data_IF_419538844675
#
_entry.id   IF_419538844675
#
_cell.length_a   1.000
_cell.length_b   1.000
_cell.length_c   1.000
_cell.angle_alpha   90.00
_cell.angle_beta   90.00
_cell.angle_gamma   90.00
#
_symmetry.space_group_name_H-M   'P 1'
#
loop_
_entity.id
_entity.type
_entity.pdbx_description
1 polymer ?
#
# COMPACT_ATOMS: atom_id res chain seq x y z
N UNK A 1 -12.55 59.83 -64.56
CA UNK A 1 -12.29 58.43 -65.08
C UNK A 1 -11.87 57.80 -63.42
N UNK A 2 -12.58 57.64 -62.37
CA UNK A 2 -12.36 57.00 -61.22
C UNK A 2 -12.48 55.83 -60.84
N UNK A 3 -11.09 55.58 -60.31
CA UNK A 3 -10.73 53.87 -60.12
C UNK A 3 -11.29 53.30 -58.69
N UNK A 4 -11.89 52.39 -58.88
CA UNK A 4 -12.24 51.71 -57.39
C UNK A 4 -11.46 50.47 -57.08
N UNK A 5 -10.99 51.03 -56.10
CA UNK A 5 -9.77 49.50 -55.04
C UNK A 5 -11.03 48.62 -54.52
N UNK A 6 -11.28 47.60 -54.71
CA UNK A 6 -11.83 46.75 -54.39
C UNK A 6 -10.80 45.91 -52.72
N UNK A 7 -10.92 46.34 -51.67
CA UNK A 7 -10.32 45.85 -50.61
C UNK A 7 -10.96 44.62 -50.47
N UNK A 8 -10.07 43.26 -50.82
CA UNK A 8 -11.07 41.96 -50.46
C UNK A 8 -10.26 41.46 -48.94
N UNK A 9 -11.08 41.47 -47.71
CA UNK A 9 -10.92 40.87 -46.95
C UNK A 9 -11.14 39.42 -46.58
N UNK A 10 -10.24 38.76 -47.04
CA UNK A 10 -9.63 37.63 -46.44
C UNK A 10 -9.63 37.12 -45.39
N UNK A 11 -10.92 36.84 -44.83
CA UNK A 11 -11.61 36.25 -43.48
C UNK A 11 -10.47 34.82 -43.29
N UNK A 12 -8.91 34.63 -42.42
CA UNK A 12 -8.56 33.63 -42.44
C UNK A 12 -9.06 32.50 -41.07
N UNK A 13 -10.32 32.03 -41.35
CA UNK A 13 -10.92 31.00 -40.13
C UNK A 13 -9.95 30.01 -39.37
N UNK A 14 -9.16 30.46 -38.39
CA UNK A 14 -8.51 29.57 -37.82
C UNK A 14 -9.68 28.37 -36.97
N UNK A 15 -10.06 27.17 -38.00
CA UNK A 15 -10.43 26.00 -37.42
C UNK A 15 -9.43 25.85 -36.18
N UNK A 16 -10.04 26.22 -34.87
CA UNK A 16 -9.68 25.58 -33.76
C UNK A 16 -10.21 24.30 -33.78
N UNK A 17 -9.93 23.42 -34.15
CA UNK A 17 -9.95 21.93 -33.90
C UNK A 17 -9.93 21.64 -32.61
N UNK A 18 -10.62 21.20 -31.82
CA UNK A 18 -10.38 20.63 -30.54
C UNK A 18 -9.01 18.84 -30.52
N UNK A 19 -8.61 18.96 -30.42
CA UNK A 19 -7.64 18.16 -30.54
C UNK A 19 -8.30 17.50 -28.89
N UNK A 20 -8.44 16.20 -29.06
CA UNK A 20 -8.94 15.40 -27.99
C UNK A 20 -7.51 15.27 -27.37
N UNK A 21 -7.15 15.89 -26.54
CA UNK A 21 -6.37 15.16 -25.31
C UNK A 21 -6.93 14.29 -24.61
N UNK A 22 -6.23 12.91 -25.67
CA UNK A 22 -6.95 11.47 -25.27
C UNK A 22 -6.23 11.47 -23.97
N UNK A 23 -6.67 11.93 -22.73
CA UNK A 23 -6.81 10.88 -21.58
C UNK A 23 -6.51 9.61 -21.60
N UNK A 24 -5.43 8.85 -21.38
CA UNK A 24 -5.26 7.54 -21.47
C UNK A 24 -6.15 6.61 -20.47
N UNK A 25 -7.25 6.70 -20.85
CA UNK A 25 -8.34 6.10 -20.00
C UNK A 25 -7.51 4.60 -19.83
N UNK A 26 -6.62 3.88 -19.63
CA UNK A 26 -6.22 2.94 -19.29
C UNK A 26 -5.29 3.25 -18.13
N UNK A 27 -5.03 4.42 -17.68
CA UNK A 27 -4.16 4.59 -16.39
C UNK A 27 -5.69 4.79 -15.16
N UNK A 28 -6.54 5.21 -15.31
CA UNK A 28 -7.88 5.40 -14.89
C UNK A 28 -8.35 3.78 -13.89
N UNK A 29 -8.25 4.24 -12.48
CA UNK A 29 -8.96 3.15 -11.39
C UNK A 29 -9.73 2.19 -12.42
N UNK A 30 -9.82 1.32 -12.62
CA UNK A 30 -10.59 0.77 -13.07
C UNK A 30 -11.06 -0.92 -12.87
N UNK A 31 -11.58 -1.91 -13.05
CA UNK A 31 -11.80 -3.65 -13.43
C UNK A 31 -10.84 -3.50 -14.21
N UNK A 32 -10.01 -4.97 -14.00
CA UNK A 32 -9.03 -5.45 -15.21
C UNK A 32 -9.66 -6.98 -14.85
N UNK A 33 -10.38 -7.60 -14.08
CA UNK A 33 -10.90 -8.78 -14.38
C UNK A 33 -10.77 -9.31 -13.22
N UNK A 34 -9.99 -9.15 -12.62
CA UNK A 34 -9.42 -9.87 -10.93
C UNK A 34 -9.08 -9.07 -9.99
N UNK A 35 -9.00 -7.98 -10.36
CA UNK A 35 -8.87 -7.01 -9.47
C UNK A 35 -9.15 -5.33 -9.77
N UNK A 36 -9.27 -4.59 -9.03
CA UNK A 36 -9.33 -3.12 -9.62
C UNK A 36 -8.33 -2.27 -9.21
N UNK A 37 -7.64 -2.12 -10.59
CA UNK A 37 -6.45 -0.76 -10.23
C UNK A 37 -6.21 0.36 -11.28
N UNK A 38 -5.43 1.06 -10.44
CA UNK A 38 -4.98 2.33 -12.03
C UNK A 38 -4.96 3.52 -10.75
N UNK A 39 -5.26 4.68 -11.03
CA UNK A 39 -4.79 6.01 -10.38
C UNK A 39 -6.08 6.16 -9.82
N UNK A 40 -5.76 6.19 -8.19
CA UNK A 40 -7.21 7.02 -7.81
C UNK A 40 -6.73 8.03 -6.76
N UNK A 41 -7.75 9.00 -6.21
CA UNK A 41 -7.85 9.42 -5.52
C UNK A 41 -6.95 9.54 -4.37
N UNK A 42 -6.42 10.26 -3.36
CA UNK A 42 -6.10 9.76 -2.36
C UNK A 42 -7.90 9.76 -1.38
N UNK A 43 -8.16 8.59 -0.89
CA UNK A 43 -9.32 8.50 -0.23
C UNK A 43 -9.28 9.36 1.57
N UNK A 44 -9.90 10.27 1.81
CA UNK A 44 -9.67 11.41 2.85
C UNK A 44 -10.56 10.40 4.13
N UNK A 45 -9.00 9.91 4.57
CA UNK A 45 -8.64 8.80 5.62
C UNK A 45 -8.79 9.83 7.06
N UNK A 46 -10.34 9.55 7.77
CA UNK A 46 -10.54 10.14 8.86
C UNK A 46 -9.76 9.55 10.46
N UNK A 47 -9.11 8.41 10.02
CA UNK A 47 -8.32 7.75 11.52
C UNK A 47 -6.58 8.23 11.89
N UNK A 48 -6.95 8.40 13.50
CA UNK A 48 -6.23 9.09 13.81
C UNK A 48 -4.61 8.85 13.52
N UNK A 49 -4.35 7.34 13.67
CA UNK A 49 -3.34 6.29 12.83
C UNK A 49 -3.69 5.48 11.83
N UNK A 50 -2.86 5.76 10.57
CA UNK A 50 -3.61 4.59 9.82
C UNK A 50 -2.41 3.93 9.17
N UNK A 51 -3.25 2.54 9.10
CA UNK A 51 -1.85 0.98 8.32
C UNK A 51 -1.76 1.40 7.23
N UNK A 52 -0.69 1.34 6.52
CA UNK A 52 -0.58 1.60 4.89
C UNK A 52 0.15 0.26 4.98
N UNK A 53 1.05 -0.57 5.29
CA UNK A 53 1.61 -1.62 4.90
C UNK A 53 1.89 -2.55 6.19
N UNK A 54 2.26 -3.99 5.62
CA UNK A 54 2.62 -4.99 6.74
C UNK A 54 3.36 -5.92 5.90
N UNK A 55 4.66 -4.92 5.98
CA UNK A 55 5.61 -6.34 5.12
C UNK A 55 6.60 -7.18 5.74
N UNK A 56 6.75 -8.20 5.37
CA UNK A 56 8.10 -8.88 5.83
C UNK A 56 9.34 -7.94 5.01
N UNK A 57 10.39 -8.00 6.27
CA UNK A 57 11.54 -7.17 5.99
C UNK A 57 12.48 -8.11 4.71
N UNK A 58 12.20 -7.98 3.51
CA UNK A 58 12.17 -8.22 2.27
C UNK A 58 12.89 -7.50 1.29
N UNK A 59 13.70 -7.67 0.48
CA UNK A 59 13.95 -7.33 -0.69
C UNK A 59 14.47 -7.71 -1.67
N UNK A 60 14.13 -8.29 -2.83
CA UNK A 60 14.99 -8.56 -4.37
C UNK A 60 15.64 -7.25 -4.84
N UNK A 61 17.14 -7.40 -5.47
CA UNK A 61 17.40 -6.58 -6.18
C UNK A 61 16.81 -6.69 -7.54
N UNK A 62 16.37 -5.10 -7.66
CA UNK A 62 16.40 -4.98 -9.65
C UNK A 62 16.33 -3.78 -9.77
N UNK A 63 16.80 -3.52 -11.09
CA UNK A 63 18.01 -2.53 -11.46
C UNK A 63 16.61 -1.48 -12.12
N UNK A 64 15.43 -2.36 -12.60
CA UNK A 64 14.34 -1.89 -13.11
C UNK A 64 12.92 -2.56 -13.01
N UNK A 65 11.60 -1.91 -13.02
CA UNK A 65 10.09 -2.46 -12.59
C UNK A 65 10.23 -3.70 -13.38
N UNK A 66 9.91 -4.74 -12.18
CA UNK A 66 10.02 -6.27 -13.21
C UNK A 66 8.80 -6.15 -13.87
N UNK A 67 8.12 -7.18 -14.56
CA UNK A 67 7.16 -7.43 -15.72
C UNK A 67 5.51 -7.51 -15.07
N UNK A 68 6.24 -8.52 -13.71
CA UNK A 68 5.10 -8.75 -12.88
C UNK A 68 5.51 -9.00 -11.15
N UNK A 69 4.89 -8.38 -10.54
CA UNK A 69 4.81 -8.24 -8.76
C UNK A 69 3.64 -9.37 -8.00
N UNK A 70 4.43 -9.52 -7.70
CA UNK A 70 3.87 -10.86 -6.38
C UNK A 70 3.57 -10.76 -5.27
N UNK A 71 2.83 -11.17 -4.62
CA UNK A 71 2.31 -11.25 -3.08
C UNK A 71 2.24 -12.59 -2.62
N UNK A 72 3.10 -12.53 -1.40
CA UNK A 72 2.77 -13.80 -0.62
C UNK A 72 2.06 -13.74 0.67
N UNK A 73 1.62 -14.48 1.54
CA UNK A 73 0.71 -14.40 2.37
C UNK A 73 0.25 -15.81 3.22
N UNK A 74 0.64 -16.25 4.54
CA UNK A 74 -0.20 -17.39 4.91
C UNK A 74 -1.36 -16.67 6.06
N UNK A 75 -2.54 -17.91 5.43
CA UNK A 75 -3.55 -17.50 5.97
C UNK A 75 -4.27 -18.51 7.30
N UNK A 76 -4.10 -18.61 8.54
CA UNK A 76 -4.22 -19.53 9.48
C UNK A 76 -5.15 -20.02 9.52
N UNK A 77 -6.55 -19.46 9.19
CA UNK A 77 -8.17 -19.52 9.28
C UNK A 77 -9.15 -19.14 7.98
N UNK A 78 -9.88 -19.76 7.57
CA UNK A 78 -10.72 -18.93 6.43
C UNK A 78 -11.29 -17.87 7.25
N UNK A 79 -10.84 -16.84 6.00
CA UNK A 79 -11.41 -15.36 6.50
C UNK A 79 -11.56 -15.01 5.30
N UNK A 80 -12.82 -13.67 5.41
CA UNK A 80 -12.42 -12.57 4.43
C UNK A 80 -11.22 -11.84 4.50
N UNK A 81 -10.56 -12.36 2.99
CA UNK A 81 -9.24 -11.51 2.76
C UNK A 81 -9.75 -9.78 1.91
N UNK A 82 -9.00 -8.95 2.27
CA UNK A 82 -8.53 -7.82 1.47
C UNK A 82 -7.51 -6.73 1.49
N UNK A 83 -7.25 -7.41 0.27
CA UNK A 83 -5.50 -7.16 -0.12
C UNK A 83 -5.79 -5.83 -0.89
N UNK A 84 -4.72 -5.02 -0.63
CA UNK A 84 -4.80 -3.80 -0.79
C UNK A 84 -2.93 -3.38 -0.95
N UNK A 85 -2.89 -2.84 -2.77
CA UNK A 85 -1.57 -1.98 -2.66
C UNK A 85 -1.43 -0.81 -3.41
N UNK A 86 -1.06 0.38 -2.73
CA UNK A 86 -0.96 1.26 -3.09
C UNK A 86 0.59 2.11 -2.67
N UNK A 87 0.61 2.70 -3.22
CA UNK A 87 2.23 3.60 -2.53
C UNK A 87 2.30 3.82 -1.18
N UNK A 88 2.98 3.96 -0.95
CA UNK A 88 3.33 4.44 1.04
C UNK A 88 3.22 5.74 0.78
N UNK A 89 3.90 6.88 -0.23
CA UNK A 89 3.33 8.02 -0.16
C UNK A 89 2.97 8.09 -1.49
N UNK A 90 1.81 9.10 -1.66
CA UNK A 90 1.34 9.58 -2.69
C UNK A 90 1.97 10.00 -3.53
N UNK A 91 2.63 9.45 -4.70
CA UNK A 91 3.10 10.69 -5.83
C UNK A 91 2.26 10.11 -6.89
N UNK A 92 2.46 9.36 -7.06
CA UNK A 92 1.17 8.56 -8.82
C UNK A 92 0.16 8.83 -8.37
N UNK A 93 -0.63 8.33 -6.98
CA UNK A 93 -1.53 7.74 -6.79
C UNK A 93 -2.50 6.33 -6.93
N UNK A 94 -1.01 5.64 -6.88
CA UNK A 94 -1.05 4.35 -7.61
C UNK A 94 -2.24 3.47 -6.94
N UNK A 95 -3.21 2.64 -7.05
CA UNK A 95 -4.19 1.68 -6.44
C UNK A 95 -4.11 0.71 -6.92
N UNK A 96 -4.38 -0.41 -6.05
CA UNK A 96 -4.86 -1.73 -6.38
C UNK A 96 -5.79 -2.22 -5.55
N UNK A 97 -6.95 -2.66 -5.81
CA UNK A 97 -7.87 -3.59 -4.50
C UNK A 97 -8.89 -4.01 -5.14
N UNK A 98 -9.63 -5.12 -4.51
CA UNK A 98 -10.79 -5.80 -4.80
C UNK A 98 -10.32 -6.84 -5.71
N UNK A 99 -9.12 -7.34 -5.13
CA UNK A 99 -8.52 -8.64 -5.49
C UNK A 99 -9.71 -10.51 -5.42
N UNK A 100 -9.90 -10.77 -6.86
CA UNK A 100 -10.62 -12.33 -6.93
C UNK A 100 -10.07 -12.80 -7.34
N UNK A 101 -9.23 -14.34 -6.46
CA UNK A 101 -8.54 -14.73 -7.20
C UNK A 101 -9.27 -16.28 -7.53
N UNK A 102 -9.21 -16.50 -8.31
CA UNK A 102 -10.06 -17.84 -9.45
C UNK A 102 -10.72 -18.83 -8.36
N UNK A 103 -9.17 -19.08 -7.41
CA UNK A 103 -9.35 -19.91 -6.71
C UNK A 103 -10.18 -19.62 -5.52
N UNK A 104 -10.28 -18.66 -5.23
CA UNK A 104 -10.52 -17.98 -3.93
C UNK A 104 -9.08 -18.29 -2.90
N UNK A 105 -9.24 -17.42 -1.60
CA UNK A 105 -8.10 -17.52 -0.53
C UNK A 105 -8.47 -18.89 0.00
N UNK A 106 -7.35 -19.92 0.22
CA UNK A 106 -7.19 -20.97 0.76
C UNK A 106 -6.86 -20.80 2.29
N UNK A 107 -7.40 -21.53 3.50
CA UNK A 107 -6.76 -21.26 5.18
C UNK A 107 -5.64 -22.15 5.10
N UNK A 108 -5.29 -22.00 6.00
CA UNK A 108 -3.71 -22.93 6.69
C UNK A 108 -3.03 -22.96 5.35
N UNK A 109 -2.57 -22.36 4.14
CA UNK A 109 -1.75 -21.86 3.29
C UNK A 109 -1.34 -21.19 3.20
N UNK A 110 -0.16 -20.73 2.64
CA UNK A 110 0.26 -19.47 1.58
C UNK A 110 -0.30 -19.31 0.35
N UNK A 111 -0.74 -18.02 0.57
CA UNK A 111 -1.49 -17.91 -0.82
C UNK A 111 -0.67 -16.91 -1.53
N UNK A 112 -0.82 -16.60 -3.04
CA UNK A 112 0.24 -15.81 -3.92
C UNK A 112 -0.63 -14.68 -4.42
N UNK A 113 -0.89 -14.47 -5.00
CA UNK A 113 -1.12 -13.29 -6.06
C UNK A 113 -0.21 -12.80 -6.92
N UNK A 114 -0.32 -12.71 -7.89
CA UNK A 114 0.20 -12.02 -9.45
C UNK A 114 -0.14 -11.39 -9.70
N UNK A 115 -0.10 -9.87 -10.41
CA UNK A 115 -0.80 -8.82 -11.33
C UNK A 115 0.71 -8.64 -11.97
N UNK A 116 0.44 -8.10 -13.28
CA UNK A 116 1.60 -7.37 -14.18
C UNK A 116 1.19 -6.10 -14.15
N UNK A 117 2.75 -5.44 -14.16
CA UNK A 117 3.45 -3.92 -13.84
C UNK A 117 2.87 -3.44 -14.96
N UNK A 118 3.22 -3.68 -16.47
CA UNK A 118 2.79 -3.05 -17.72
C UNK A 118 1.37 -2.42 -18.07
N UNK A 119 0.27 -2.66 -17.25
CA UNK A 119 -0.77 -2.14 -17.37
C UNK A 119 -0.81 -0.47 -16.84
N UNK A 120 -0.20 -0.60 -15.53
CA UNK A 120 -0.90 0.85 -15.09
C UNK A 120 1.03 1.11 -14.12
N UNK A 121 1.51 0.52 -13.26
CA UNK A 121 2.43 1.23 -12.85
C UNK A 121 3.93 0.89 -13.89
N UNK A 122 3.97 0.70 -14.92
CA UNK A 122 5.11 0.86 -15.70
C UNK A 122 4.78 2.12 -16.78
N UNK A 123 3.73 2.51 -17.37
CA UNK A 123 3.25 3.93 -17.67
C UNK A 123 2.94 4.92 -16.65
N UNK A 124 3.34 4.50 -15.11
CA UNK A 124 3.34 6.17 -14.47
C UNK A 124 4.54 6.24 -14.29
N UNK A 125 5.42 5.35 -13.71
CA UNK A 125 6.73 5.28 -13.55
C UNK A 125 7.91 4.16 -14.07
N UNK A 126 8.34 4.22 -14.81
CA UNK A 126 9.51 2.59 -15.42
C UNK A 126 10.70 2.72 -14.33
N UNK A 127 10.43 3.75 -13.42
CA UNK A 127 12.40 3.57 -12.17
C UNK A 127 10.98 3.72 -10.88
N UNK A 128 9.92 3.27 -10.95
CA UNK A 128 9.38 2.90 -9.37
C UNK A 128 10.07 1.61 -8.70
N UNK A 129 10.86 2.14 -7.25
CA UNK A 129 10.84 1.26 -6.69
C UNK A 129 10.00 0.18 -6.13
N UNK A 130 9.50 -1.13 -6.26
CA UNK A 130 8.48 -1.74 -5.93
C UNK A 130 8.12 -1.22 -4.51
N UNK A 131 9.33 -1.45 -3.63
CA UNK A 131 9.54 -1.52 -2.11
C UNK A 131 8.78 -0.10 -1.35
N UNK A 132 8.84 0.92 -2.41
CA UNK A 132 7.82 1.84 -2.61
C UNK A 132 6.39 1.70 -2.28
N UNK A 133 5.85 0.62 -2.73
CA UNK A 133 4.63 0.36 -2.70
C UNK A 133 3.96 -0.30 -0.89
N UNK A 134 3.40 -0.57 -0.49
CA UNK A 134 2.64 -0.68 0.70
C UNK A 134 1.45 -1.65 -0.05
N UNK A 135 1.68 -2.79 1.11
CA UNK A 135 1.07 -3.84 0.60
C UNK A 135 0.20 -4.39 2.30
N UNK A 136 -0.94 -4.18 1.88
CA UNK A 136 -1.73 -4.56 3.29
C UNK A 136 -3.02 -5.67 3.38
N UNK A 137 -3.14 -6.51 3.93
CA UNK A 137 -3.91 -7.74 3.55
C UNK A 137 -4.83 -7.60 4.95
N UNK A 138 -5.92 -6.99 4.84
CA UNK A 138 -7.22 -6.98 6.35
C UNK A 138 -8.18 -8.22 6.30
N UNK A 139 -8.21 -9.07 7.34
CA UNK A 139 -9.05 -10.03 7.46
C UNK A 139 -10.11 -9.77 8.07
N UNK A 140 -11.03 -10.22 7.48
CA UNK A 140 -12.60 -10.10 8.35
C UNK A 140 -13.02 -8.42 7.97
N UNK A 141 -12.58 -7.83 8.16
CA UNK A 141 -12.62 -6.48 7.44
C UNK A 141 -12.32 -5.62 6.78
N UNK A 142 -12.66 -5.07 5.67
CA UNK A 142 -12.20 -4.13 4.52
C UNK A 142 -11.83 -2.78 4.69
N UNK A 143 -12.37 -2.31 5.89
CA UNK A 143 -12.19 -0.53 6.29
C UNK A 143 -11.50 -0.66 7.49
N UNK A 144 -10.62 0.33 7.66
CA UNK A 144 -9.65 0.56 8.80
C UNK A 144 -10.40 0.66 10.28
N UNK A 145 -9.53 0.37 11.08
CA UNK A 145 -9.75 0.29 12.47
C UNK A 145 -8.87 0.76 13.17
N UNK A 146 -9.16 0.51 14.57
CA UNK A 146 -8.04 0.88 15.64
C UNK A 146 -7.83 -0.54 16.08
N UNK A 147 -8.17 -1.22 16.26
CA UNK A 147 -7.81 -2.64 16.05
C UNK A 147 -8.20 -3.75 14.49
N UNK A 148 -6.54 -3.86 14.23
CA UNK A 148 -6.94 -4.48 12.87
C UNK A 148 -6.36 -5.70 13.39
N UNK A 149 -6.89 -7.08 12.52
CA UNK A 149 -6.26 -8.29 11.99
C UNK A 149 -5.54 -8.19 10.65
N UNK A 150 -4.38 -8.26 10.43
CA UNK A 150 -3.58 -8.45 9.81
C UNK A 150 -2.57 -9.40 9.12
N UNK A 151 -3.04 -9.82 8.03
CA UNK A 151 -1.78 -11.07 7.16
C UNK A 151 -0.77 -10.43 6.91
N UNK A 152 0.58 -10.49 7.45
CA UNK A 152 1.84 -10.09 6.89
C UNK A 152 2.02 -10.20 5.38
N UNK A 153 2.35 -9.54 4.52
CA UNK A 153 2.44 -9.54 2.69
C UNK A 153 3.81 -9.96 2.96
N UNK A 154 4.51 -10.43 1.51
CA UNK A 154 5.57 -10.32 1.36
C UNK A 154 5.54 -10.31 0.00
N UNK A 155 6.49 -9.03 -0.13
CA UNK A 155 5.99 -8.92 -1.59
C UNK A 155 7.53 -9.24 -2.61
N UNK A 156 7.22 -9.58 -3.60
CA UNK A 156 8.06 -10.20 -4.52
C UNK A 156 8.27 -10.23 -6.09
N UNK A 157 8.88 -10.56 -6.73
CA UNK A 157 8.92 -10.64 -8.13
C UNK A 157 9.49 -12.00 -8.71
N UNK A 158 10.57 -12.41 -8.41
CA UNK A 158 10.75 -13.85 -9.08
C UNK A 158 10.78 -14.84 -7.91
N UNK A 159 11.33 -14.40 -6.62
CA UNK A 159 11.47 -16.24 -5.69
C UNK A 159 11.07 -15.16 -3.88
N UNK A 160 10.02 -15.93 -3.59
CA UNK A 160 9.64 -15.49 -1.89
C UNK A 160 10.63 -15.47 -1.09
N UNK A 161 11.22 -15.23 0.44
CA UNK A 161 12.25 -15.55 0.98
C UNK A 161 12.29 -16.76 1.54
N UNK A 162 13.78 -18.07 1.64
CA UNK A 162 13.29 -19.25 2.33
C UNK A 162 12.62 -18.94 3.77
N UNK A 163 13.23 -17.71 4.38
CA UNK A 163 13.18 -17.51 6.42
C UNK A 163 12.80 -15.75 5.95
N UNK A 164 11.69 -15.31 7.08
CA UNK A 164 11.37 -14.10 7.31
C UNK A 164 12.35 -13.61 8.74
N UNK A 165 13.39 -12.68 8.27
CA UNK A 165 14.04 -12.14 9.29
C UNK A 165 13.42 -11.01 9.95
N UNK A 166 12.17 -10.96 9.54
CA UNK A 166 11.75 -9.59 10.05
C UNK A 166 10.35 -8.71 9.49
N UNK A 167 9.85 -7.80 10.16
CA UNK A 167 8.46 -7.09 9.46
C UNK A 167 8.57 -5.79 9.70
N UNK A 168 8.18 -5.00 8.26
CA UNK A 168 8.24 -3.53 8.12
C UNK A 168 6.54 -2.99 8.67
N UNK A 169 6.29 -2.68 9.44
CA UNK A 169 4.92 -1.85 9.39
C UNK A 169 4.92 -0.38 9.27
N UNK A 170 4.80 0.20 7.88
CA UNK A 170 4.46 1.64 7.81
C UNK A 170 2.61 1.97 8.15
N UNK A 171 3.11 3.04 8.54
CA UNK A 171 1.73 3.74 8.80
C UNK A 171 1.81 5.48 8.48
N UNK A 172 0.74 6.06 9.04
CA UNK A 172 0.42 7.42 8.97
C UNK A 172 -0.30 8.07 9.89
N UNK A 173 0.25 9.18 10.72
CA UNK A 173 -0.36 9.79 11.72
C UNK A 173 -1.35 11.04 10.74
N UNK A 174 -2.29 11.30 11.54
CA UNK A 174 -3.13 12.63 10.46
C UNK A 174 -2.80 14.01 11.00
N UNK A 175 -2.39 14.04 12.41
CA UNK A 175 -1.51 15.29 12.64
C UNK A 175 -0.12 14.90 13.52
N UNK A 176 0.16 15.93 13.39
CA UNK A 176 1.85 15.55 14.18
C UNK A 176 1.99 15.43 15.63
N UNK A 177 2.80 14.00 15.94
CA UNK A 177 2.08 13.19 17.17
C UNK A 177 3.78 12.31 17.40
N UNK A 178 3.63 12.30 18.68
CA UNK A 178 4.06 11.25 19.58
C UNK A 178 4.03 10.01 19.71
N UNK A 179 4.32 9.13 19.32
CA UNK A 179 4.26 7.87 19.57
C UNK A 179 5.29 6.75 20.61
N UNK A 180 4.55 5.82 20.51
CA UNK A 180 5.39 4.63 21.24
C UNK A 180 4.97 3.39 21.14
N UNK A 181 5.97 2.23 20.07
CA UNK A 181 4.76 1.03 19.09
C UNK A 181 5.74 0.16 19.99
N UNK A 182 5.25 -0.78 20.46
CA UNK A 182 5.82 -2.38 20.96
C UNK A 182 5.35 -3.14 20.12
N UNK A 183 6.12 -4.37 19.92
CA UNK A 183 5.51 -5.81 19.54
C UNK A 183 5.08 -6.64 20.93
N UNK A 184 4.30 -7.55 20.87
CA UNK A 184 3.67 -7.98 22.42
C UNK A 184 3.78 -9.35 22.09
N UNK A 185 4.14 -10.65 22.38
CA UNK A 185 3.95 -11.59 22.00
C UNK A 185 2.76 -12.50 22.75
N UNK A 186 1.95 -13.22 21.82
CA UNK A 186 0.74 -13.97 22.80
C UNK A 186 0.08 -13.56 23.44
N UNK A 187 -0.84 -14.04 24.47
CA UNK A 187 -1.39 -13.13 25.57
C UNK A 187 -1.29 -12.58 26.95
N UNK A 188 0.26 -13.34 27.16
CA UNK A 188 0.89 -13.10 28.15
C UNK A 188 1.88 -11.50 27.85
N UNK A 189 1.34 -10.95 26.94
CA UNK A 189 2.12 -9.62 26.27
C UNK A 189 3.27 -9.36 26.76
N UNK A 190 4.24 -10.21 26.42
CA UNK A 190 5.32 -10.52 26.73
C UNK A 190 5.31 -9.33 25.76
N UNK A 191 6.58 -8.11 25.97
CA UNK A 191 7.26 -7.24 25.06
C UNK A 191 8.80 -7.68 24.62
N UNK A 192 8.44 -7.43 23.36
CA UNK A 192 9.85 -8.57 22.38
C UNK A 192 10.16 -7.02 21.55
N UNK A 193 9.73 -6.17 21.61
CA UNK A 193 10.35 -5.03 20.60
C UNK A 193 9.47 -3.50 21.37
N UNK A 194 10.23 -2.62 21.41
CA UNK A 194 9.98 -1.21 21.31
C UNK A 194 10.34 -0.16 20.54
N UNK A 195 9.84 0.67 20.26
CA UNK A 195 10.38 1.85 19.59
C UNK A 195 9.55 3.28 19.84
N UNK A 196 10.15 4.24 19.93
CA UNK A 196 9.63 5.65 20.52
C UNK A 196 10.10 6.50 19.47
N UNK A 197 8.87 7.34 18.54
CA UNK A 197 9.03 8.61 17.99
C UNK A 197 8.81 9.71 18.96
N UNK A 198 9.75 10.75 19.12
CA UNK A 198 9.57 11.92 19.82
C UNK A 198 8.67 12.79 19.29
N UNK A 199 8.61 12.97 17.96
CA UNK A 199 7.73 13.57 16.84
C UNK A 199 8.01 12.95 15.86
N UNK A 200 6.46 13.19 14.53
CA UNK A 200 6.21 12.31 13.80
C UNK A 200 5.34 13.46 13.14
N UNK A 201 5.98 13.90 11.74
CA UNK A 201 4.95 14.72 10.92
C UNK A 201 3.72 14.44 10.77
N UNK A 202 2.37 15.17 10.66
CA UNK A 202 1.13 14.49 10.37
C UNK A 202 1.37 14.58 9.06
N UNK A 203 0.44 13.60 8.03
CA UNK A 203 0.83 13.19 6.92
C UNK A 203 1.51 12.13 6.10
N UNK A 204 2.96 12.33 6.88
CA UNK A 204 4.07 11.41 6.39
C UNK A 204 3.98 9.94 6.89
N UNK A 205 3.91 9.30 5.91
CA UNK A 205 4.64 7.83 6.18
C UNK A 205 5.43 7.70 7.29
N UNK A 206 5.64 6.70 8.56
CA UNK A 206 6.48 6.18 9.13
C UNK A 206 6.55 4.79 9.15
N UNK A 207 7.98 4.38 9.44
CA UNK A 207 8.04 2.86 9.89
C UNK A 207 8.64 2.50 11.20
N UNK A 208 7.41 1.29 11.89
CA UNK A 208 8.11 0.52 12.59
C UNK A 208 8.79 -0.56 11.68
N UNK A 209 10.14 -0.99 12.35
CA UNK A 209 11.06 -2.29 12.59
C UNK A 209 10.96 -3.29 13.12
N UNK A 210 10.36 -4.22 12.99
CA UNK A 210 10.64 -5.50 14.06
C UNK A 210 11.84 -6.72 13.49
N UNK A 211 12.54 -6.78 14.16
CA UNK A 211 13.47 -8.03 13.93
C UNK A 211 12.80 -9.30 14.64
N UNK A 212 12.36 -9.96 13.63
CA UNK A 212 11.99 -11.33 13.96
C UNK A 212 12.87 -12.52 13.85
N UNK A 213 14.59 -12.31 13.84
CA UNK A 213 14.64 -13.25 13.80
C UNK A 213 15.20 -14.60 15.19
N UNK A 214 14.75 -15.66 14.92
CA UNK A 214 14.63 -16.52 16.23
C UNK A 214 13.19 -16.17 16.88
N UNK A 215 12.52 -15.16 16.66
CA UNK A 215 11.08 -14.82 16.80
C UNK A 215 10.44 -16.68 16.56
N UNK A 216 9.62 -16.80 17.87
CA UNK A 216 8.86 -18.51 17.52
C UNK A 216 7.54 -17.96 16.94
N UNK A 217 7.46 -18.98 15.84
CA UNK A 217 5.97 -19.09 15.25
C UNK A 217 5.08 -18.77 16.41
N UNK A 218 3.73 -17.98 15.93
CA UNK A 218 2.71 -17.74 16.51
C UNK A 218 2.13 -16.12 16.67
N UNK A 219 1.41 -16.03 17.36
CA UNK A 219 0.49 -14.74 17.07
C UNK A 219 1.26 -13.53 18.33
N UNK A 220 1.60 -12.30 17.09
CA UNK A 220 1.61 -11.06 18.14
C UNK A 220 0.96 -10.20 17.88
N UNK A 221 1.01 -8.91 18.43
CA UNK A 221 0.37 -7.84 18.16
C UNK A 221 1.34 -6.69 18.57
N UNK A 222 0.99 -5.44 17.52
CA UNK A 222 1.87 -4.05 17.57
C UNK A 222 1.00 -3.61 17.87
N UNK A 223 1.45 -2.74 19.17
CA UNK A 223 0.27 -1.66 19.65
C UNK A 223 1.64 -0.61 19.46
N UNK A 224 0.68 0.61 18.71
CA UNK A 224 0.78 1.87 18.94
C UNK A 224 0.31 2.99 19.49
N UNK A 225 0.87 3.70 20.79
CA UNK A 225 -0.12 4.48 21.60
C UNK A 225 0.91 5.85 22.01
N UNK A 226 0.14 7.22 21.84
CA UNK A 226 0.87 8.44 22.19
C UNK A 226 -0.17 9.04 21.98
N UNK A 227 -0.03 10.69 21.74
CA UNK A 227 -0.75 11.66 21.41
C UNK A 227 -0.51 12.50 20.38
N UNK A 228 -1.34 13.27 19.77
CA UNK A 228 -0.99 14.33 19.13
C UNK A 228 -0.50 15.38 19.71
N UNK A 229 0.82 16.44 19.12
CA UNK A 229 1.39 17.28 19.84
C UNK A 229 0.73 18.70 19.97
N UNK A 230 -0.09 18.95 19.18
CA UNK A 230 -1.30 20.62 19.30
C UNK A 230 -2.28 20.16 20.36
N UNK A 231 -2.96 19.24 20.47
CA UNK A 231 -3.94 18.96 20.94
C UNK A 231 -4.04 18.05 22.28
N UNK A 232 -3.14 17.15 22.38
CA UNK A 232 -2.79 15.98 23.22
C UNK A 232 -3.74 14.91 23.51
N UNK A 233 -4.82 15.08 22.18
CA UNK A 233 -5.39 13.64 21.91
C UNK A 233 -4.80 12.62 22.15
N UNK A 234 -4.96 11.56 22.35
CA UNK A 234 -4.64 10.05 22.45
C UNK A 234 -4.57 9.37 21.62
N UNK A 235 -3.63 8.89 20.86
CA UNK A 235 -3.92 7.90 19.92
C UNK A 235 -3.50 6.83 20.32
N UNK A 236 -4.26 5.82 19.87
CA UNK A 236 -3.77 4.15 19.76
C UNK A 236 -4.33 3.61 18.65
N UNK A 237 -3.28 2.42 17.72
CA UNK A 237 -4.04 1.38 16.96
C UNK A 237 -3.24 0.03 17.34
N UNK A 238 -3.57 -0.88 17.19
CA UNK A 238 -3.44 -1.84 17.50
C UNK A 238 -3.17 -3.28 16.13
N UNK A 239 -2.56 -3.93 15.78
CA UNK A 239 -2.37 -4.73 14.92
C UNK A 239 -2.23 -6.06 15.18
N UNK A 240 -2.93 -6.86 14.85
CA UNK A 240 -2.80 -8.33 15.01
C UNK A 240 -2.38 -8.88 14.43
N UNK A 241 -1.11 -10.04 14.34
CA UNK A 241 -0.54 -10.49 13.24
C UNK A 241 0.33 -11.82 13.82
N UNK A 242 -0.28 -12.90 12.19
CA UNK A 242 1.03 -14.68 12.45
C UNK A 242 2.21 -14.40 11.94
N UNK A 243 3.03 -14.71 13.11
CA UNK A 243 4.48 -15.00 12.67
C UNK A 243 4.86 -16.12 11.63
N UNK A 244 4.94 -16.29 10.97
CA UNK A 244 5.75 -17.70 10.23
C UNK A 244 6.94 -17.37 10.06
N UNK A 245 7.80 -18.11 10.67
CA UNK A 245 9.16 -17.72 9.90
C UNK A 245 9.59 -18.32 8.66
N UNK A 246 8.93 -19.57 8.65
CA UNK A 246 9.21 -20.65 7.10
C UNK A 246 8.07 -20.79 6.24
N UNK A 247 8.43 -20.20 5.04
CA UNK A 247 7.66 -20.16 3.96
C UNK A 247 7.21 -21.63 3.12
N UNK A 248 7.82 -22.66 4.11
CA UNK A 248 7.70 -24.14 2.95
C UNK A 248 7.41 -24.67 4.40
#
# INVERSE_FOLDING_TARGET
>A
MALKLRATWLFLGVLVAPLPLWADSSLDYQNRGDRFEGVKPKPVSGYDIEVISVLADYQEPSTQLPDQLRVGFYLQSQAPVHLTVREQDYRLYYWLDKVTPAKGWQAKSVNEYTWPTKPVLRQLDQKLNPYELGVLIRLGKETPAENEEIAPAILYHAQPPERISGYLFTMKANGDARLSCKVLRGKESAEVMTQTFRRLPGGRPFTVRWDAAGAQEGHYTLVCSGYFLDTNQPLRQTVRFFHRPAMR
#
